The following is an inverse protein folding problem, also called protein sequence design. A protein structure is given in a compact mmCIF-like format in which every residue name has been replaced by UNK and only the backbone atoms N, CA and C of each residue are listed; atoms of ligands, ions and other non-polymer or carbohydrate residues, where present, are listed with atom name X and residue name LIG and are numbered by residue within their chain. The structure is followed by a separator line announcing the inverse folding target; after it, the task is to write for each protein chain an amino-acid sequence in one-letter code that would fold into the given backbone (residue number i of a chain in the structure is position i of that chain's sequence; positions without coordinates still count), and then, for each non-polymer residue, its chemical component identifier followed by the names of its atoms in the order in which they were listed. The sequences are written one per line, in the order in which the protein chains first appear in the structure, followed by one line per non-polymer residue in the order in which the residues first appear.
data_IF_306486351484
#
_entry.id   IF_306486351484
#
_cell.length_a   1.000
_cell.length_b   1.000
_cell.length_c   1.000
_cell.angle_alpha   90.00
_cell.angle_beta   90.00
_cell.angle_gamma   90.00
#
_symmetry.space_group_name_H-M   'P 1'
#
loop_
_entity.id
_entity.type
_entity.pdbx_description
1 polymer ?
#
# COMPACT_ATOMS: atom_id res chain seq x y z
N UNK A 1 -5.39 -1.92 13.13
CA UNK A 1 -3.74 -2.08 12.86
C UNK A 1 -3.35 -2.98 13.49
N UNK A 2 -2.64 -3.91 12.52
CA UNK A 2 -1.72 -4.78 12.59
C UNK A 2 -0.33 -4.55 12.53
N UNK A 3 0.96 -4.90 13.28
CA UNK A 3 2.43 -4.67 12.52
C UNK A 3 2.88 -6.26 12.80
N UNK A 4 3.66 -6.46 11.57
CA UNK A 4 4.05 -7.55 11.72
C UNK A 4 6.16 -6.91 11.33
N UNK A 5 7.16 -8.05 12.11
CA UNK A 5 8.33 -7.80 12.13
C UNK A 5 8.58 -9.16 11.63
N UNK A 6 9.30 -8.98 9.81
CA UNK A 6 9.94 -9.87 9.46
C UNK A 6 11.04 -9.85 9.00
N UNK A 7 11.76 -10.63 9.13
CA UNK A 7 13.47 -10.67 8.24
C UNK A 7 13.22 -10.77 7.07
N UNK A 8 12.04 -10.96 5.70
CA UNK A 8 12.40 -10.24 4.77
C UNK A 8 10.62 -10.23 4.38
N UNK A 9 10.40 -8.76 5.05
CA UNK A 9 9.10 -8.21 4.53
C UNK A 9 8.59 -8.15 3.21
N UNK A 10 9.73 -7.70 1.88
CA UNK A 10 8.80 -7.66 0.67
C UNK A 10 8.46 -9.02 0.11
N UNK A 11 8.84 -10.58 0.82
CA UNK A 11 8.57 -11.61 0.58
C UNK A 11 7.32 -12.05 1.33
N UNK A 12 7.01 -11.63 2.69
CA UNK A 12 6.09 -11.68 3.45
C UNK A 12 4.98 -10.70 2.78
N UNK A 13 5.22 -10.10 2.50
CA UNK A 13 4.28 -9.01 1.91
C UNK A 13 3.54 -9.30 0.38
N UNK A 14 4.69 -10.35 -0.86
CA UNK A 14 4.37 -10.50 -1.79
C UNK A 14 3.19 -11.87 -1.55
N UNK A 15 3.78 -12.59 -0.49
CA UNK A 15 2.73 -14.02 -0.78
C UNK A 15 1.77 -13.23 0.22
N UNK A 16 1.49 -12.64 1.00
CA UNK A 16 0.05 -12.37 1.65
C UNK A 16 -0.71 -11.45 0.25
N UNK A 17 -0.23 -10.98 -0.43
CA UNK A 17 -1.03 -10.26 -1.54
C UNK A 17 -1.38 -11.61 -2.22
N UNK A 18 -0.40 -12.69 -3.02
CA UNK A 18 -1.18 -13.64 -3.70
C UNK A 18 -1.78 -14.27 -3.33
N UNK A 19 -1.56 -14.64 -1.59
CA UNK A 19 -2.44 -15.36 -1.21
C UNK A 19 -4.12 -14.63 -1.59
N UNK A 20 -3.76 -13.52 -1.10
CA UNK A 20 -5.21 -12.07 -1.73
C UNK A 20 -5.60 -12.39 -3.31
N UNK A 21 -4.59 -12.54 -3.91
CA UNK A 21 -5.91 -12.72 -5.48
C UNK A 21 -5.59 -14.25 -5.73
N UNK A 22 -5.50 -15.06 -4.99
CA UNK A 22 -5.86 -16.96 -5.30
C UNK A 22 -7.06 -16.65 -4.52
N UNK A 23 -7.56 -16.27 -3.19
CA UNK A 23 -9.09 -16.43 -2.71
C UNK A 23 -9.52 -15.60 -3.90
N UNK A 24 -9.30 -14.82 -4.25
CA UNK A 24 -10.60 -14.04 -5.28
C UNK A 24 -11.24 -14.97 -6.07
N UNK A 25 -12.52 -15.04 -6.00
CA UNK A 25 -13.46 -15.20 -6.45
C UNK A 25 -14.13 -14.65 -7.49
N UNK A 26 -13.85 -14.08 -8.64
CA UNK A 26 -14.79 -13.68 -9.73
C UNK A 26 -16.45 -14.02 -9.59
N UNK A 27 -17.45 -13.13 -9.92
CA UNK A 27 -18.72 -13.05 -10.01
C UNK A 27 -19.12 -12.32 -10.54
N UNK A 28 -20.45 -12.21 -11.27
CA UNK A 28 -21.36 -11.36 -12.05
C UNK A 28 -21.19 -9.83 -11.42
N UNK A 29 -21.46 -9.57 -9.97
CA UNK A 29 -21.13 -8.87 -9.28
C UNK A 29 -19.91 -8.21 -9.44
N UNK A 30 -18.92 -8.94 -9.40
CA UNK A 30 -17.62 -8.38 -9.05
C UNK A 30 -16.88 -9.61 -9.76
N UNK A 31 -16.54 -8.80 -10.95
CA UNK A 31 -15.31 -9.62 -12.11
C UNK A 31 -13.94 -9.36 -11.71
N UNK A 32 -13.51 -7.95 -10.96
CA UNK A 32 -12.18 -7.72 -11.08
C UNK A 32 -11.88 -7.79 -9.36
N UNK A 33 -10.59 -8.30 -8.88
CA UNK A 33 -9.79 -8.24 -8.16
C UNK A 33 -9.10 -6.33 -7.90
N UNK A 34 -9.94 -5.37 -7.50
CA UNK A 34 -9.37 -4.16 -7.81
C UNK A 34 -7.71 -3.96 -6.61
N UNK A 35 -6.59 -3.96 -7.32
CA UNK A 35 -5.57 -3.40 -6.58
C UNK A 35 -5.21 -2.01 -6.97
N UNK A 36 -4.87 -1.25 -5.59
CA UNK A 36 -3.92 -0.09 -5.61
C UNK A 36 -2.66 -0.19 -5.41
N UNK A 37 -1.21 0.44 -6.04
CA UNK A 37 -0.55 0.18 -6.53
C UNK A 37 0.75 1.03 -6.74
N UNK A 38 1.83 1.28 -5.85
CA UNK A 38 2.75 1.77 -5.93
C UNK A 38 3.74 1.60 -7.61
N UNK A 39 4.24 2.64 -7.67
CA UNK A 39 5.16 2.33 -8.73
C UNK A 39 6.55 1.49 -8.41
N UNK A 40 7.29 0.92 -9.64
CA UNK A 40 7.86 -0.04 -9.62
C UNK A 40 9.17 0.66 -9.13
N UNK A 41 9.35 0.78 -7.66
CA UNK A 41 10.38 1.09 -7.40
C UNK A 41 10.60 1.15 -5.68
N UNK A 42 11.92 1.00 -4.98
CA UNK A 42 12.42 1.09 -3.64
C UNK A 42 11.70 -0.61 -3.09
N UNK A 43 10.91 -0.20 -1.97
CA UNK A 43 10.34 -1.56 -1.16
C UNK A 43 9.36 -2.09 -1.98
N UNK A 44 9.10 -1.44 -2.42
CA UNK A 44 7.71 -2.42 -3.73
C UNK A 44 8.21 -2.78 -4.85
N UNK A 45 9.59 -2.36 -5.46
CA UNK A 45 10.35 -3.37 -6.74
C UNK A 45 10.43 -4.88 -6.13
N UNK A 46 10.84 -5.07 -5.36
CA UNK A 46 11.51 -6.54 -4.71
C UNK A 46 9.96 -7.27 -4.42
N UNK A 47 8.83 -7.00 -3.87
CA UNK A 47 7.53 -7.36 -4.29
C UNK A 47 7.17 -7.82 -5.60
N UNK A 48 7.06 -6.62 -6.51
CA UNK A 48 6.68 -6.85 -7.62
C UNK A 48 7.47 -7.99 -8.64
N UNK A 49 8.94 -8.05 -8.29
CA UNK A 49 10.03 -9.05 -8.90
C UNK A 49 9.20 -10.63 -8.35
N UNK A 50 9.23 -10.40 -7.00
CA UNK A 50 8.48 -12.15 -6.88
C UNK A 50 7.08 -12.65 -7.39
N UNK A 51 6.14 -11.17 -7.37
CA UNK A 51 4.72 -11.80 -7.87
C UNK A 51 5.22 -12.04 -9.45
N UNK A 52 5.91 -11.48 -10.23
CA UNK A 52 6.49 -12.29 -11.43
C UNK A 52 7.14 -13.56 -11.48
N UNK A 53 7.78 -13.88 -10.25
CA UNK A 53 8.36 -15.15 -10.12
C UNK A 53 7.41 -16.21 -10.53
N UNK A 54 6.51 -16.00 -8.92
CA UNK A 54 5.16 -16.82 -9.21
C UNK A 54 4.44 -16.95 -10.05
N UNK A 55 4.55 -15.68 -10.79
CA UNK A 55 3.43 -15.73 -12.69
C UNK A 55 3.96 -16.64 -13.26
N UNK A 56 5.40 -16.48 -13.24
CA UNK A 56 6.06 -17.51 -14.39
C UNK A 56 6.10 -19.01 -13.89
N UNK A 57 5.96 -19.30 -12.43
CA UNK A 57 6.00 -20.30 -12.23
C UNK A 57 3.80 -21.11 -12.40
N UNK A 58 3.33 -20.40 -12.44
CA UNK A 58 1.96 -20.53 -12.66
C UNK A 58 1.00 -20.83 -11.39
N UNK A 59 1.68 -19.88 -9.95
CA UNK A 59 0.87 -19.80 -8.82
C UNK A 59 0.21 -18.60 -8.52
N UNK A 60 0.29 -17.53 -9.53
CA UNK A 60 -0.81 -16.61 -9.46
C UNK A 60 -0.84 -16.08 -10.94
N UNK A 61 -2.32 -15.54 -11.61
CA UNK A 61 -3.08 -14.92 -12.51
C UNK A 61 -2.99 -13.32 -12.02
N UNK A 62 -2.90 -12.49 -13.00
CA UNK A 62 -3.55 -11.24 -12.76
C UNK A 62 -4.63 -10.74 -13.89
N UNK A 63 -5.00 -12.17 -14.53
CA UNK A 63 -6.56 -11.45 -15.47
C UNK A 63 -7.87 -11.23 -14.87
N UNK A 64 -7.83 -11.62 -14.14
CA UNK A 64 -8.88 -11.17 -12.93
C UNK A 64 -8.57 -10.10 -12.15
N UNK A 65 -7.65 -8.93 -12.24
CA UNK A 65 -7.41 -7.91 -11.75
C UNK A 65 -7.08 -6.73 -12.52
N UNK A 66 -7.48 -5.53 -11.74
CA UNK A 66 -7.65 -4.21 -12.29
C UNK A 66 -6.81 -3.65 -11.26
N UNK A 67 -5.62 -2.68 -11.67
CA UNK A 67 -4.92 -2.10 -11.22
C UNK A 67 -5.28 -0.14 -10.99
N UNK A 68 -4.94 0.50 -9.82
CA UNK A 68 -4.95 1.73 -9.76
C UNK A 68 -3.73 1.91 -9.15
N UNK A 69 -3.01 3.24 -10.10
CA UNK A 69 -1.82 3.23 -9.56
C UNK A 69 -1.52 4.29 -8.68
N UNK A 70 -0.95 4.75 -7.34
CA UNK A 70 -1.19 5.81 -6.86
C UNK A 70 -0.56 7.07 -7.22
N UNK A 71 0.17 7.20 -8.14
CA UNK A 71 0.55 8.07 -8.25
C UNK A 71 1.32 8.57 -9.65
N UNK A 72 1.52 9.74 -10.20
CA UNK A 72 2.24 10.09 -11.64
C UNK A 72 2.50 11.27 -12.11
N UNK A 73 4.21 11.37 -12.20
CA UNK A 73 4.34 12.91 -12.39
C UNK A 73 3.59 13.74 -13.36
N UNK A 74 2.89 14.94 -13.22
CA UNK A 74 2.50 15.49 -14.36
C UNK A 74 3.53 16.33 -15.01
N UNK A 75 2.68 16.33 -16.82
CA UNK A 75 3.58 17.01 -17.77
C UNK A 75 5.11 16.14 -18.47
N UNK A 76 4.89 14.92 -17.60
CA UNK A 76 5.74 13.82 -18.12
C UNK A 76 5.44 13.12 -19.55
N UNK A 77 6.29 13.42 -20.56
CA UNK A 77 6.03 12.25 -21.62
C UNK A 77 5.83 10.92 -21.36
N UNK A 78 4.99 9.90 -21.61
CA UNK A 78 4.48 8.58 -21.18
C UNK A 78 5.61 7.77 -21.79
N UNK A 79 6.53 8.01 -23.25
CA UNK A 79 7.34 7.05 -22.99
C UNK A 79 8.72 7.69 -22.56
N UNK A 80 8.72 8.74 -21.46
CA UNK A 80 9.81 9.34 -20.46
C UNK A 80 10.45 8.48 -19.68
N UNK A 81 11.60 7.87 -19.72
CA UNK A 81 12.44 6.47 -18.65
C UNK A 81 11.55 6.97 -17.25
N UNK A 82 11.40 7.97 -16.67
CA UNK A 82 10.81 8.32 -15.17
C UNK A 82 9.32 8.58 -15.75
N UNK A 83 8.51 8.45 -16.25
CA UNK A 83 7.39 7.94 -16.03
C UNK A 83 6.93 7.07 -15.38
N UNK A 84 6.02 6.79 -14.38
CA UNK A 84 5.75 6.06 -13.57
C UNK A 84 4.65 4.62 -14.17
N UNK A 85 3.85 5.22 -14.93
CA UNK A 85 3.49 4.26 -16.32
C UNK A 85 4.75 3.79 -17.35
N UNK A 86 5.32 3.98 -17.81
CA UNK A 86 6.58 3.71 -18.12
C UNK A 86 7.16 2.51 -17.75
N UNK A 87 7.67 2.76 -16.45
CA UNK A 87 8.72 2.01 -15.75
C UNK A 87 7.40 0.64 -15.34
N UNK A 88 6.11 1.25 -14.79
CA UNK A 88 5.44 0.36 -14.69
C UNK A 88 5.01 -0.67 -15.78
N UNK A 89 4.75 -0.33 -16.83
CA UNK A 89 4.66 -1.40 -18.00
C UNK A 89 5.92 -1.78 -18.56
N UNK A 90 6.83 -1.12 -18.71
CA UNK A 90 8.48 -1.83 -18.83
C UNK A 90 9.09 -2.78 -17.74
N UNK A 91 8.43 -3.18 -16.45
CA UNK A 91 9.04 -3.92 -15.31
C UNK A 91 7.98 -4.88 -14.75
N UNK A 92 6.51 -4.68 -15.30
CA UNK A 92 5.36 -5.65 -14.57
C UNK A 92 4.69 -5.83 -15.44
N UNK A 93 3.67 -4.97 -15.76
CA UNK A 93 2.69 -5.27 -16.92
C UNK A 93 2.99 -6.07 -17.99
N UNK A 94 3.85 -5.68 -18.59
CA UNK A 94 3.87 -6.33 -19.82
C UNK A 94 4.77 -7.96 -19.98
N UNK A 95 4.82 -8.49 -18.26
CA UNK A 95 5.58 -9.71 -18.04
C UNK A 95 4.44 -10.40 -17.62
N UNK A 96 3.88 -10.11 -17.24
CA UNK A 96 2.29 -10.84 -16.19
C UNK A 96 1.34 -10.69 -17.10
N UNK A 97 0.44 -11.58 -17.02
CA UNK A 97 -1.35 -11.96 -18.14
C UNK A 97 -2.63 -10.67 -17.63
N UNK A 98 -2.19 -9.43 -17.08
CA UNK A 98 -2.69 -8.30 -16.67
C UNK A 98 -3.65 -7.67 -18.29
N UNK A 99 -5.11 -7.99 -18.19
CA UNK A 99 -5.63 -7.25 -19.67
C UNK A 99 -5.37 -5.77 -19.33
N UNK A 100 -5.10 -5.14 -20.40
CA UNK A 100 -4.02 -3.99 -20.60
C UNK A 100 -5.77 -2.95 -20.12
N UNK A 101 -6.93 -3.11 -20.52
CA UNK A 101 -7.68 -2.16 -19.98
C UNK A 101 -8.07 -2.48 -18.63
N UNK A 102 -7.39 -3.01 -17.88
CA UNK A 102 -7.87 -3.05 -16.58
C UNK A 102 -6.89 -2.47 -15.70
N UNK A 103 -5.63 -1.52 -16.76
CA UNK A 103 -4.66 -1.30 -16.35
C UNK A 103 -5.00 0.62 -16.03
N UNK A 104 -5.21 1.14 -14.64
CA UNK A 104 -5.82 1.97 -14.73
C UNK A 104 -4.21 2.76 -13.79
N UNK A 105 -4.00 4.14 -14.67
CA UNK A 105 -2.60 5.45 -14.53
C UNK A 105 -3.14 6.71 -14.45
N UNK A 106 -2.85 7.32 -13.38
CA UNK A 106 -3.23 8.58 -13.88
C UNK A 106 -2.67 9.33 -14.97
N UNK A 107 -3.21 10.17 -16.10
CA UNK A 107 -3.15 10.42 -17.51
C UNK A 107 -2.05 11.86 -17.32
N UNK A 108 -0.78 11.52 -17.31
CA UNK A 108 0.50 12.77 -17.23
C UNK A 108 0.44 14.28 -17.97
N UNK A 109 -0.39 13.93 -19.10
CA UNK A 109 -0.27 14.94 -19.93
C UNK A 109 -2.12 15.47 -20.30
N UNK A 110 -3.13 15.50 -19.40
CA UNK A 110 -4.11 15.46 -18.99
C UNK A 110 -4.19 17.25 -19.21
N UNK A 111 -5.04 17.67 -20.24
CA UNK A 111 -4.91 19.17 -20.47
C UNK A 111 -6.18 20.02 -18.78
N UNK A 112 -6.83 18.49 -18.40
CA UNK A 112 -7.41 19.13 -17.18
C UNK A 112 -7.84 18.09 -16.06
N UNK A 113 -6.78 18.78 -15.28
CA UNK A 113 -6.29 17.42 -14.08
C UNK A 113 -7.30 17.45 -13.18
N UNK A 114 -8.12 18.35 -13.04
CA UNK A 114 -9.39 18.00 -12.08
C UNK A 114 -10.16 16.95 -12.75
N UNK A 115 -10.80 17.47 -13.75
CA UNK A 115 -11.48 16.44 -14.52
C UNK A 115 -10.55 14.51 -14.72
N UNK A 116 -9.60 14.84 -14.85
CA UNK A 116 -8.64 13.56 -14.55
C UNK A 116 -8.84 12.69 -13.60
N UNK A 117 -8.71 13.67 -12.59
CA UNK A 117 -8.73 13.23 -11.02
C UNK A 117 -10.26 12.80 -10.82
N UNK A 118 -11.21 13.78 -11.14
CA UNK A 118 -12.81 13.12 -10.95
C UNK A 118 -12.90 11.65 -11.60
N UNK A 119 -12.61 11.48 -12.99
CA UNK A 119 -12.76 10.42 -13.58
C UNK A 119 -12.37 9.14 -12.85
N UNK A 120 -10.86 9.30 -12.69
CA UNK A 120 -9.79 8.32 -12.12
C UNK A 120 -10.93 8.04 -10.60
N UNK A 121 -11.25 8.66 -9.93
CA UNK A 121 -12.08 8.42 -8.71
C UNK A 121 -13.62 7.80 -9.13
N UNK A 122 -14.24 8.29 -9.96
CA UNK A 122 -15.30 7.74 -10.83
C UNK A 122 -14.94 5.92 -11.16
N UNK A 123 -14.17 5.42 -11.78
CA UNK A 123 -13.43 4.33 -12.50
C UNK A 123 -13.42 3.27 -10.97
N UNK A 124 -12.91 4.16 -9.79
CA UNK A 124 -12.44 3.73 -8.54
C UNK A 124 -14.08 2.90 -8.18
N UNK A 125 -14.96 3.49 -8.38
CA UNK A 125 -16.24 3.36 -7.70
C UNK A 125 -17.06 2.59 -8.75
N UNK A 126 -16.73 2.82 -10.09
CA UNK A 126 -17.02 1.19 -11.04
C UNK A 126 -16.72 0.02 -10.66
N UNK A 127 -15.34 0.23 -10.39
CA UNK A 127 -15.15 -1.24 -9.97
C UNK A 127 -15.16 -1.66 -8.89
N UNK A 128 -15.95 -1.03 -7.82
CA UNK A 128 -16.49 -1.52 -7.10
C UNK A 128 -15.50 -1.11 -5.63
N UNK A 129 -14.73 -0.44 -5.69
CA UNK A 129 -13.62 0.08 -4.84
C UNK A 129 -12.36 -0.45 -4.79
N UNK A 130 -11.16 -0.20 -3.97
CA UNK A 130 -9.97 -0.54 -4.18
C UNK A 130 -10.38 -2.35 -2.62
N UNK A 131 -10.36 -3.39 -3.56
CA UNK A 131 -10.10 -4.66 -2.48
C UNK A 131 -9.05 -4.62 -1.67
N UNK A 132 -7.78 -4.58 -2.24
CA UNK A 132 -6.11 -4.54 -1.93
C UNK A 132 -5.27 -2.94 -2.17
N UNK A 133 -4.72 -2.50 -1.36
CA UNK A 133 -3.85 -1.24 -1.49
C UNK A 133 -2.47 -1.61 -0.65
N UNK A 134 -1.72 -1.37 -1.47
CA UNK A 134 -0.07 -1.91 -0.89
C UNK A 134 0.86 -0.62 -0.98
N UNK A 135 1.38 0.54 -0.24
CA UNK A 135 2.31 1.52 -0.48
C UNK A 135 3.74 1.27 0.54
N UNK A 136 4.57 1.68 -0.10
CA UNK A 136 5.82 1.74 0.87
C UNK A 136 5.35 3.61 1.59
N UNK A 137 6.37 3.89 2.62
CA UNK A 137 6.28 5.05 3.56
C UNK A 137 7.50 6.30 3.15
N UNK A 138 7.35 7.37 2.52
CA UNK A 138 8.92 8.32 3.34
C UNK A 138 9.60 8.20 4.38
N UNK A 139 10.76 8.45 4.76
CA UNK A 139 11.31 8.92 5.58
C UNK A 139 10.93 9.92 6.38
N UNK A 140 9.65 10.56 6.28
CA UNK A 140 8.85 11.96 6.50
C UNK A 140 7.44 11.86 6.87
N UNK A 141 7.80 9.67 6.76
CA UNK A 141 5.41 9.59 6.61
C UNK A 141 4.81 9.81 5.41
N UNK A 142 5.17 10.68 4.06
CA UNK A 142 4.71 10.88 3.18
C UNK A 142 4.24 9.73 2.33
N UNK A 143 3.19 9.67 1.92
CA UNK A 143 2.27 7.74 1.23
C UNK A 143 1.85 8.50 -0.48
N UNK A 144 2.96 7.59 -1.26
CA UNK A 144 2.29 8.21 -2.58
C UNK A 144 3.24 9.50 -2.64
N UNK A 145 2.40 10.94 -3.35
CA UNK A 145 2.87 12.10 -3.10
C UNK A 145 2.03 12.96 -2.16
N UNK A 146 1.37 12.21 -1.30
CA UNK A 146 0.98 13.09 0.39
C UNK A 146 2.07 13.58 1.29
N UNK A 147 2.78 14.45 1.12
CA UNK A 147 3.60 15.00 1.71
C UNK A 147 3.25 15.56 3.39
N UNK A 148 4.35 16.01 4.18
CA UNK A 148 3.73 16.59 5.50
C UNK A 148 2.79 18.06 5.31
N UNK A 149 2.17 18.23 6.05
CA UNK A 149 1.13 18.58 5.60
C UNK A 149 -0.26 18.49 4.37
N UNK A 150 -0.30 17.30 4.28
CA UNK A 150 -1.49 16.76 3.30
C UNK A 150 -2.53 16.77 4.04
N UNK A 151 -3.23 17.14 3.68
CA UNK A 151 -5.06 16.93 4.37
C UNK A 151 -5.05 15.33 4.23
N UNK A 152 -5.64 14.46 5.50
CA UNK A 152 -5.73 13.15 5.82
C UNK A 152 -7.20 12.71 4.94
N UNK A 153 -7.86 13.62 4.90
CA UNK A 153 -9.28 13.51 4.10
C UNK A 153 -9.12 14.12 2.77
N UNK A 154 -7.72 14.04 2.23
CA UNK A 154 -7.50 14.62 0.76
C UNK A 154 -7.95 13.38 -0.79
N UNK A 155 -8.43 13.78 -1.67
CA UNK A 155 -8.71 12.54 -2.83
C UNK A 155 -7.84 13.24 -3.70
N UNK A 156 -7.89 12.15 -4.82
CA UNK A 156 -7.36 11.97 -5.88
C UNK A 156 -7.22 13.32 -6.51
N UNK A 157 -5.87 13.82 -6.84
CA UNK A 157 -5.58 15.34 -7.10
C UNK A 157 -4.00 15.91 -7.52
N UNK A 158 -4.13 16.73 -7.99
CA UNK A 158 -2.87 17.48 -8.78
C UNK A 158 -2.32 18.16 -7.34
N UNK A 159 -0.67 17.83 -7.56
CA UNK A 159 -0.30 18.18 -6.09
C UNK A 159 1.40 18.63 -6.57
N UNK A 160 1.94 20.17 -6.28
CA UNK A 160 3.06 20.55 -6.08
C UNK A 160 3.88 19.59 -5.23
N UNK A 161 5.20 19.49 -5.23
CA UNK A 161 6.21 18.67 -4.48
C UNK A 161 7.02 19.60 -3.47
N UNK A 162 7.12 18.85 -2.75
CA UNK A 162 8.05 20.07 -1.54
C UNK A 162 9.74 20.23 -2.05
N UNK A 163 9.83 21.20 -1.59
CA UNK A 163 11.68 21.12 -2.01
C UNK A 163 12.47 20.37 -1.63
N UNK A 164 12.62 19.43 -0.65
CA UNK A 164 13.30 18.13 -0.31
C UNK A 164 12.69 17.25 -0.91
N UNK A 165 11.69 16.69 -1.38
CA UNK A 165 10.98 15.87 -2.50
C UNK A 165 11.83 15.77 -3.74
N UNK A 166 12.08 17.03 -4.04
CA UNK A 166 12.54 17.32 -5.68
C UNK A 166 13.93 17.42 -5.41
N UNK A 167 14.63 17.81 -4.48
CA UNK A 167 16.15 17.19 -3.86
C UNK A 167 16.47 15.57 -3.84
N UNK A 168 15.60 15.34 -3.28
CA UNK A 168 15.60 13.31 -3.31
C UNK A 168 15.45 12.98 -4.41
N UNK A 169 14.67 13.30 -5.54
CA UNK A 169 14.77 13.24 -6.96
C UNK A 169 15.49 13.22 -7.75
N UNK A 170 16.13 14.26 -7.79
CA UNK A 170 17.68 15.15 -8.19
C UNK A 170 18.35 13.76 -8.27
N UNK A 171 18.21 13.39 -6.58
CA UNK A 171 19.69 12.74 -6.00
C UNK A 171 19.64 11.36 -6.81
N UNK A 172 18.24 10.88 -6.95
CA UNK A 172 18.00 9.18 -7.63
C UNK A 172 18.44 9.80 -8.87
N UNK A 173 17.66 10.60 -10.02
CA UNK A 173 17.65 10.58 -11.20
C UNK A 173 18.66 10.99 -11.74
N UNK A 174 19.85 11.51 -10.70
CA UNK A 174 20.75 12.41 -11.37
C UNK A 174 21.04 13.31 -12.31
N UNK A 175 19.63 13.94 -12.01
CA UNK A 175 19.11 15.25 -12.99
C UNK A 175 19.37 16.42 -11.87
N UNK A 176 19.78 17.65 -12.50
CA UNK A 176 19.18 18.90 -11.89
C UNK A 176 18.28 19.07 -10.94
N UNK A 177 18.30 19.42 -9.73
CA UNK A 177 17.15 19.76 -9.01
C UNK A 177 15.68 20.72 -10.00
N UNK A 178 16.31 21.63 -10.99
CA UNK A 178 15.54 22.45 -11.91
C UNK A 178 14.55 21.01 -13.19
N UNK A 179 15.41 20.35 -13.62
CA UNK A 179 14.90 19.36 -14.52
C UNK A 179 13.79 18.26 -13.84
N UNK A 180 14.27 18.15 -12.83
CA UNK A 180 12.94 17.03 -12.21
C UNK A 180 11.27 17.24 -12.14
N UNK A 181 10.89 16.48 -12.37
CA UNK A 181 9.04 17.11 -12.42
C UNK A 181 8.46 17.80 -10.79
N UNK A 182 7.98 18.91 -10.61
CA UNK A 182 7.55 19.63 -9.69
C UNK A 182 6.80 19.24 -9.03
N UNK A 183 5.39 18.44 -10.38
CA UNK A 183 4.09 18.33 -9.96
C UNK A 183 4.01 17.23 -10.05
N UNK A 184 2.89 16.39 -9.24
CA UNK A 184 2.15 14.86 -9.79
C UNK A 184 0.73 15.19 -9.55
N UNK A 185 0.69 14.32 -10.20
CA UNK A 185 -1.11 13.53 -10.18
C UNK A 185 -0.95 12.19 -8.60
N UNK A 186 -1.53 12.14 -7.73
CA UNK A 186 -1.41 11.78 -6.88
C UNK A 186 -3.31 11.04 -6.36
N UNK A 187 -2.74 9.94 -6.14
CA UNK A 187 -4.12 9.38 -4.91
C UNK A 187 -4.01 10.56 -3.72
N UNK A 188 -5.63 10.86 -3.02
CA UNK A 188 -5.15 10.84 -1.53
C UNK A 188 -5.43 10.02 -0.45
N UNK A 189 -4.99 10.66 0.64
CA UNK A 189 -4.91 9.78 1.58
C UNK A 189 -6.54 9.12 2.13
N UNK A 190 -7.55 10.15 2.43
CA UNK A 190 -8.58 9.51 2.00
C UNK A 190 -9.62 8.86 1.13
N UNK A 191 -8.40 8.99 -0.33
CA UNK A 191 -9.34 7.54 -1.14
C UNK A 191 -8.31 6.42 -1.09
N UNK A 192 -7.11 6.43 -0.42
CA UNK A 192 -6.10 5.03 0.23
C UNK A 192 -7.03 4.73 1.37
N UNK A 193 -7.98 5.21 2.05
CA UNK A 193 -8.59 4.75 3.19
C UNK A 193 -9.68 4.46 2.81
N UNK A 194 -10.38 4.84 1.80
CA UNK A 194 -11.06 3.89 1.39
C UNK A 194 -11.28 2.83 0.99
N UNK A 195 -9.78 2.00 0.83
CA UNK A 195 -10.00 0.78 0.09
C UNK A 195 -10.10 -0.78 1.60
N UNK A 196 -10.41 -1.47 1.00
CA UNK A 196 -11.06 -2.61 2.22
C UNK A 196 -9.69 -3.16 2.89
N UNK A 197 -8.66 -3.24 2.28
CA UNK A 197 -7.38 -3.92 3.13
C UNK A 197 -6.30 -2.98 2.38
N UNK A 198 -5.41 -2.78 3.61
CA UNK A 198 -3.82 -1.65 3.46
C UNK A 198 -3.04 -2.37 4.09
N UNK A 199 -1.81 -2.35 3.32
CA UNK A 199 -0.55 -3.08 3.69
C UNK A 199 0.38 -2.23 3.73
N UNK A 200 0.88 -1.57 4.24
CA UNK A 200 1.76 -0.42 4.52
C UNK A 200 3.47 -0.98 4.74
N UNK A 201 4.39 -0.64 3.96
CA UNK A 201 5.78 -0.90 4.37
C UNK A 201 6.62 0.03 4.54
N UNK A 202 7.62 -0.58 5.80
CA UNK A 202 8.63 0.14 6.40
C UNK A 202 9.87 -0.71 6.36
N UNK A 203 10.65 -0.03 5.76
CA UNK A 203 11.78 -1.51 5.45
C UNK A 203 12.95 -0.20 5.55
N UNK A 204 13.96 -0.69 6.68
CA UNK A 204 15.64 0.63 6.75
C UNK A 204 15.19 1.32 8.01
N UNK A 205 16.35 1.10 8.60
CA UNK A 205 16.60 2.58 9.84
C UNK A 205 15.87 3.78 9.07
N UNK A 206 16.25 4.21 7.95
CA UNK A 206 15.54 5.24 7.33
C UNK A 206 13.88 5.49 7.37
N UNK A 207 13.46 4.51 7.89
CA UNK A 207 12.20 4.51 8.32
C UNK A 207 11.41 4.56 9.82
N UNK A 208 12.54 3.81 10.33
CA UNK A 208 12.27 4.09 12.16
C UNK A 208 11.48 5.14 12.62
N UNK A 209 12.11 6.57 12.12
CA UNK A 209 11.27 7.71 13.05
C UNK A 209 9.53 7.73 11.99
N UNK A 210 9.69 7.15 11.05
CA UNK A 210 8.20 7.43 10.05
C UNK A 210 7.38 6.29 11.21
N UNK A 211 7.87 5.18 11.02
CA UNK A 211 7.24 4.07 11.93
C UNK A 211 6.93 3.94 13.29
N UNK A 212 7.62 4.83 13.66
CA UNK A 212 7.39 5.50 15.04
C UNK A 212 6.17 6.56 15.23
N UNK A 213 6.28 7.40 15.09
CA UNK A 213 5.04 8.27 14.19
C UNK A 213 3.96 7.95 14.12
N UNK A 214 3.80 6.67 13.08
CA UNK A 214 2.69 6.46 12.40
C UNK A 214 1.73 5.48 13.34
N UNK A 215 2.65 5.07 14.24
CA UNK A 215 2.40 3.95 15.45
C UNK A 215 2.27 4.61 16.84
N UNK A 216 2.71 5.05 17.41
CA UNK A 216 2.79 5.64 18.75
C UNK A 216 2.50 7.22 19.02
N UNK A 217 2.54 7.95 17.91
CA UNK A 217 2.07 9.39 17.71
C UNK A 217 0.65 9.25 17.81
N UNK A 218 -0.10 10.42 17.96
CA UNK A 218 -1.06 10.97 17.88
C UNK A 218 -1.61 10.47 15.63
N UNK A 219 -2.61 10.64 15.60
CA UNK A 219 -2.87 11.09 14.06
C UNK A 219 -3.09 12.44 13.24
N UNK A 220 -1.70 12.51 12.96
CA UNK A 220 -1.56 13.89 12.42
C UNK A 220 -0.99 14.26 10.87
N UNK A 221 -1.38 15.48 9.94
CA UNK A 221 -1.02 15.80 8.79
C UNK A 221 0.42 15.80 8.60
N UNK A 222 1.45 16.33 9.57
CA UNK A 222 2.14 16.44 10.02
C UNK A 222 3.56 15.18 9.77
N UNK A 223 2.46 13.57 9.79
CA UNK A 223 3.42 12.49 9.45
C UNK A 223 1.96 10.87 8.41
N UNK A 224 2.13 11.99 7.57
CA UNK A 224 0.35 11.58 6.72
C UNK A 224 0.27 9.93 6.66
N UNK A 225 1.42 8.97 7.50
CA UNK A 225 0.79 7.48 7.50
C UNK A 225 0.54 7.45 8.69
N UNK A 226 0.94 8.20 9.27
CA UNK A 226 -0.41 8.00 10.82
C UNK A 226 -1.90 7.66 10.41
N UNK A 227 -2.07 8.47 9.37
CA UNK A 227 -3.86 8.08 9.54
C UNK A 227 -4.24 6.84 9.56
N UNK A 228 -3.39 5.15 8.91
CA UNK A 228 -3.52 4.45 8.97
C UNK A 228 -3.73 3.61 10.27
N UNK A 229 -3.85 4.53 11.33
CA UNK A 229 -4.40 4.08 12.65
C UNK A 229 -6.07 4.01 12.40
N UNK A 230 -6.45 5.34 11.71
CA UNK A 230 -7.89 4.93 11.80
C UNK A 230 -8.67 3.70 10.74
N UNK A 231 -8.05 3.13 10.00
CA UNK A 231 -8.43 2.31 9.17
C UNK A 231 -8.36 1.05 9.86
N UNK A 232 -9.56 0.00 10.09
CA UNK A 232 -9.80 -0.86 10.60
C UNK A 232 -8.54 -2.37 9.97
N UNK A 233 -8.29 -2.44 8.86
CA UNK A 233 -7.95 -3.37 7.95
C UNK A 233 -6.56 -3.26 7.74
N UNK A 234 -5.76 -2.95 8.41
CA UNK A 234 -4.50 -1.71 8.08
C UNK A 234 -3.06 -3.04 8.86
N UNK A 235 -2.21 -3.34 7.63
CA UNK A 235 -0.95 -4.19 8.17
C UNK A 235 0.17 -3.42 8.12
N UNK A 236 0.89 -2.98 8.43
CA UNK A 236 2.02 -2.36 9.04
C UNK A 236 3.14 -3.85 9.12
N UNK A 237 3.93 -3.71 8.11
CA UNK A 237 4.93 -4.57 7.75
C UNK A 237 6.29 -4.52 7.77
N UNK A 238 7.35 -4.67 8.47
CA UNK A 238 8.33 -3.90 8.26
C UNK A 238 9.78 -4.90 8.66
N UNK A 239 10.80 -4.67 8.81
CA UNK A 239 11.94 -5.19 9.19
C UNK A 239 12.79 -4.95 11.13
N UNK A 240 13.62 -5.65 10.98
CA UNK A 240 14.08 -5.21 12.75
C UNK A 240 14.54 -3.57 12.50
N UNK A 241 15.38 -3.21 11.64
CA UNK A 241 15.97 -1.81 11.45
C UNK A 241 14.91 -0.72 11.68
N UNK A 242 13.43 -1.15 10.78
CA UNK A 242 12.53 -0.17 11.23
C UNK A 242 11.78 0.14 12.54
N UNK A 243 11.84 -0.89 13.28
CA UNK A 243 11.62 -0.73 14.86
C UNK A 243 12.55 0.09 15.49
N UNK A 244 13.87 0.47 15.30
CA UNK A 244 14.93 0.89 16.22
C UNK A 244 14.38 2.57 16.87
N UNK A 245 13.42 2.85 16.49
CA UNK A 245 12.96 4.11 17.33
C UNK A 245 11.31 3.80 17.93
N UNK A 246 11.01 2.67 18.16
CA UNK A 246 9.66 2.42 18.60
C UNK A 246 10.10 1.82 20.10
N UNK A 247 9.14 1.74 21.36
CA UNK A 247 9.31 1.46 21.97
C UNK A 247 9.13 0.00 22.11
N UNK A 248 10.49 -0.79 23.48
CA UNK A 248 10.52 -2.09 23.23
C UNK A 248 8.77 -2.66 23.52
N UNK A 249 8.32 -2.18 24.61
CA UNK A 249 6.92 -2.63 24.97
C UNK A 249 5.94 -2.48 24.12
N UNK A 250 5.64 -1.51 22.81
CA UNK A 250 5.06 -1.23 21.59
C UNK A 250 5.63 -3.05 20.74
N UNK A 251 6.78 -2.74 20.32
CA UNK A 251 7.13 -4.43 19.25
C UNK A 251 6.71 -5.48 20.30
N UNK A 252 6.85 -5.54 21.42
CA UNK A 252 6.63 -6.78 22.71
C UNK A 252 4.74 -6.85 22.33
N UNK A 253 4.19 -5.71 22.11
CA UNK A 253 2.71 -6.00 22.76
C UNK A 253 2.41 -6.67 20.72
N UNK A 254 2.56 -5.60 20.03
CA UNK A 254 2.71 -6.53 18.62
C UNK A 254 2.47 -7.58 18.23
N UNK A 255 3.88 -8.04 18.90
CA UNK A 255 4.31 -9.57 18.48
C UNK A 255 3.69 -10.72 19.84
N UNK A 256 3.05 -10.30 20.09
CA UNK A 256 2.56 -10.93 21.44
C UNK A 256 1.03 -11.57 20.71
N UNK A 257 0.67 -10.04 19.98
CA UNK A 257 -0.95 -10.24 19.49
C UNK A 257 -0.69 -11.11 18.01
N UNK A 258 0.34 -10.99 17.43
CA UNK A 258 0.90 -12.27 16.55
C UNK A 258 1.22 -14.05 16.50
N UNK A 259 1.74 -14.11 17.82
CA UNK A 259 1.94 -15.51 18.27
C UNK A 259 0.93 -16.07 18.75
N UNK A 260 -0.31 -15.12 19.63
CA UNK A 260 -1.62 -15.67 20.26
C UNK A 260 -2.71 -15.83 19.15
N UNK A 261 -2.59 -15.34 17.49
CA UNK A 261 -3.24 -15.09 16.47
C UNK A 261 -2.70 -16.30 15.76
N UNK A 262 -1.69 -16.72 15.99
CA UNK A 262 -1.00 -17.48 15.07
C UNK A 262 -1.44 -18.80 15.89
N UNK A 263 -1.29 -19.53 17.46
CA UNK A 263 -1.62 -20.14 18.30
C UNK A 263 -3.65 -20.63 17.85
N UNK A 264 -3.96 -19.85 18.17
CA UNK A 264 -5.42 -19.67 17.85
C UNK A 264 -5.62 -19.83 16.49
N UNK A 265 -5.99 -19.77 15.33
CA UNK A 265 -6.38 -19.08 14.40
C UNK A 265 -5.53 -20.39 13.07
N UNK A 266 -4.33 -20.67 13.49
CA UNK A 266 -3.17 -21.21 12.55
C UNK A 266 -2.75 -20.56 11.72
N UNK A 267 -1.44 -21.05 10.70
CA UNK A 267 -1.25 -20.20 9.57
C UNK A 267 -1.68 -19.94 8.52
N UNK A 268 -2.81 -20.49 7.70
CA UNK A 268 -3.83 -19.94 7.45
C UNK A 268 -4.61 -18.81 7.43
N UNK A 269 -4.55 -18.51 8.95
CA UNK A 269 -5.44 -17.31 9.00
C UNK A 269 -5.13 -16.18 9.98
N UNK A 270 -3.27 -16.45 10.11
CA UNK A 270 -3.00 -15.55 10.89
C UNK A 270 -3.26 -13.94 10.21
N UNK A 271 -2.59 -14.50 8.90
CA UNK A 271 -3.00 -12.76 8.02
C UNK A 271 -4.53 -12.48 8.12
N UNK A 272 -5.88 -12.99 8.55
CA UNK A 272 -7.11 -13.07 8.17
C UNK A 272 -8.03 -12.22 9.67
N UNK A 273 -6.94 -12.07 10.62
CA UNK A 273 -7.65 -11.35 12.21
C UNK A 273 -8.23 -10.21 11.53
N UNK A 274 -8.02 -9.42 10.47
CA UNK A 274 -9.01 -8.57 10.33
C UNK A 274 -10.61 -8.60 9.79
N UNK A 275 -11.02 -9.68 9.62
CA UNK A 275 -12.02 -10.30 9.54
C UNK A 275 -12.88 -10.14 10.73
N UNK A 276 -12.56 -10.80 12.00
CA UNK A 276 -12.78 -10.86 13.11
C UNK A 276 -13.78 -9.98 14.14
N UNK A 277 -13.73 -8.47 14.31
CA UNK A 277 -13.93 -7.43 14.61
C UNK A 277 -15.82 -7.74 14.58
N UNK A 278 -16.42 -8.79 14.23
CA UNK A 278 -17.67 -9.21 14.84
C UNK A 278 -17.80 -9.29 16.06
N UNK A 279 -18.42 -8.46 16.98
CA UNK A 279 -18.50 -8.83 18.44
C UNK A 279 -18.89 -9.86 19.22
N UNK A 280 -19.37 -11.06 18.37
CA UNK A 280 -20.07 -12.26 18.17
C UNK A 280 -19.00 -13.16 18.25
N UNK A 281 -17.67 -12.68 17.71
CA UNK A 281 -16.59 -14.21 18.14
C UNK A 281 -15.83 -13.90 19.35
N UNK A 282 -15.48 -12.42 19.59
CA UNK A 282 -15.22 -12.18 21.13
C UNK A 282 -16.10 -12.65 22.46
N UNK A 283 -17.30 -12.59 21.83
CA UNK A 283 -17.78 -13.83 23.35
C UNK A 283 -17.57 -15.19 23.04
N UNK A 284 -18.09 -16.11 22.07
CA UNK A 284 -17.38 -16.88 21.61
C UNK A 284 -16.56 -17.48 22.47
N UNK A 285 -14.95 -16.27 21.97
CA UNK A 285 -13.72 -16.61 22.48
C UNK A 285 -13.64 -16.42 23.93
N UNK A 286 -14.49 -15.48 24.73
CA UNK A 286 -14.69 -15.76 26.12
C UNK A 286 -15.23 -16.41 26.67
N UNK A 287 -16.05 -17.17 26.45
CA UNK A 287 -16.59 -18.22 26.82
C UNK A 287 -16.12 -19.56 26.49
N UNK A 288 -14.75 -19.39 25.41
CA UNK A 288 -13.88 -20.90 25.14
C UNK A 288 -13.21 -20.85 26.53
N UNK A 289 -12.21 -19.67 27.06
CA UNK A 289 -11.41 -19.12 28.18
C UNK A 289 -12.03 -19.40 29.43
N UNK A 290 -12.69 -19.10 29.77
CA UNK A 290 -13.46 -19.55 31.01
C UNK A 290 -14.08 -20.98 31.00
N UNK A 291 -14.47 -21.23 30.08
CA UNK A 291 -14.51 -23.00 30.13
C UNK A 291 -13.01 -24.24 29.98
N UNK A 292 -12.12 -23.56 30.18
CA UNK A 292 -10.75 -24.22 30.20
C UNK A 292 -9.89 -23.76 31.80
N UNK A 293 -10.85 -23.20 32.01
CA UNK A 293 -10.36 -22.92 33.61
C UNK A 293 -10.96 -23.15 34.75
N UNK A 294 -11.99 -24.55 34.55
CA UNK A 294 -12.81 -24.95 35.41
C UNK A 294 -11.91 -26.32 34.93
#
# INVERSE_FOLDING_TARGET
MRIVVESDPTLFAAKHLIKRLNDFKPSESKKYFVLGIPSYEGSAQRIFDYLIQEHKKGNVSFKNVATFQLDEFYKIEKTHPFSMCTVMYRNFFKIVDILPENVHILDSKTLDPDAETRNFEARIKEYGGIDFLFCGVGSDGSVARNEPGASLASRTRLKTLAIVTLQKLSSRLKLSVNSVPKVALTMGLGTILDAKEIMVLFLGQEKSMALNRSVESSVNHMCPASVFQLHDRCLFVCDEKATMEMSSKTVRYFNGIGKVAHEILGDKNACDFAKSSNASELKLFHRRMLSRNK
#
